data_IF_358341170690
#
_entry.id   IF_358341170690
#
_cell.length_a   1.000
_cell.length_b   1.000
_cell.length_c   1.000
_cell.angle_alpha   90.00
_cell.angle_beta   90.00
_cell.angle_gamma   90.00
#
_symmetry.space_group_name_H-M   'P 1'
#
loop_
_entity.id
_entity.type
_entity.pdbx_description
1 polymer ?
#
# COMPACT_ATOMS: atom_id res chain seq x y z
N UNK A 1 -0.74 -10.80 23.14
CA UNK A 1 -1.22 -10.26 22.30
C UNK A 1 -0.84 -10.45 20.97
N UNK A 2 -2.04 -10.99 19.94
CA UNK A 2 -1.55 -11.10 18.36
C UNK A 2 -1.18 -9.36 18.14
N UNK A 3 0.01 -9.45 17.17
CA UNK A 3 0.58 -8.85 16.75
C UNK A 3 -0.87 -8.22 15.65
N UNK A 4 -1.53 -6.75 15.50
CA UNK A 4 -2.84 -6.59 14.71
C UNK A 4 -2.03 -5.69 13.78
N UNK A 5 -1.81 -6.16 12.35
CA UNK A 5 -1.15 -5.56 11.26
C UNK A 5 -2.66 -4.77 10.77
N UNK A 6 -2.42 -3.16 10.28
CA UNK A 6 -3.31 -2.50 9.80
C UNK A 6 -2.75 -2.27 8.20
N UNK A 7 -3.79 -2.36 7.28
CA UNK A 7 -3.54 -2.63 5.92
C UNK A 7 -4.21 -1.37 5.00
N UNK A 8 -3.58 -0.71 4.23
CA UNK A 8 -3.95 0.35 4.05
C UNK A 8 -4.02 0.35 2.03
N UNK A 9 -5.15 0.32 1.71
CA UNK A 9 -4.86 0.88 -0.07
C UNK A 9 -5.40 1.63 -0.59
N UNK A 10 -4.66 2.28 -1.25
CA UNK A 10 -5.02 3.76 -1.54
C UNK A 10 -4.67 3.86 -3.29
N UNK A 11 -5.65 4.35 -3.59
CA UNK A 11 -5.29 5.03 -5.65
C UNK A 11 -4.77 6.40 -5.66
N UNK A 12 -3.68 6.60 -6.25
CA UNK A 12 -2.69 8.10 -6.57
C UNK A 12 -2.76 8.28 -7.73
N UNK A 13 -3.59 9.03 -8.30
CA UNK A 13 -3.38 9.29 -9.27
C UNK A 13 -2.80 10.49 -9.80
N UNK A 14 -1.36 10.83 -10.57
CA UNK A 14 -0.18 11.82 -10.54
C UNK A 14 -0.93 12.39 -12.64
N UNK A 15 -1.21 13.66 -12.43
CA UNK A 15 -2.02 14.26 -13.09
C UNK A 15 -0.50 15.05 -13.44
N UNK A 16 0.16 15.92 -14.92
CA UNK A 16 1.05 16.68 -15.16
C UNK A 16 1.22 18.23 -13.82
N UNK A 17 -0.12 18.73 -13.30
CA UNK A 17 -0.42 19.81 -12.98
C UNK A 17 -1.04 19.50 -11.36
N UNK A 18 -1.05 18.42 -10.83
CA UNK A 18 -1.61 17.74 -9.65
C UNK A 18 -1.19 16.07 -9.03
N UNK A 19 -1.47 15.83 -8.00
CA UNK A 19 -1.77 14.58 -7.36
C UNK A 19 -2.70 14.43 -6.50
N UNK A 20 -3.61 13.42 -6.85
CA UNK A 20 -5.02 13.12 -5.90
C UNK A 20 -4.83 11.59 -5.19
N UNK A 21 -5.54 11.67 -3.71
CA UNK A 21 -4.85 10.16 -3.72
C UNK A 21 -6.30 10.15 -2.98
N UNK A 22 -6.72 8.55 -3.06
CA UNK A 22 -8.20 8.51 -2.30
C UNK A 22 -7.74 6.71 -2.02
N UNK A 23 -8.87 6.97 -0.23
CA UNK A 23 -8.59 5.81 0.12
C UNK A 23 -9.17 4.69 -0.81
N UNK A 24 -8.88 3.28 -1.24
CA UNK A 24 -9.60 2.19 -1.39
C UNK A 24 -10.31 0.93 -0.42
N UNK A 25 -9.61 0.49 0.65
CA UNK A 25 -10.03 -0.40 1.71
C UNK A 25 -9.25 -0.16 2.59
N UNK A 26 -9.75 -0.44 3.82
CA UNK A 26 -8.84 -1.05 5.17
C UNK A 26 -9.03 -2.33 5.97
N UNK A 27 -8.35 -2.79 6.46
CA UNK A 27 -8.35 -4.44 7.43
C UNK A 27 -7.39 -4.78 7.85
N UNK A 28 -7.30 -5.32 9.04
CA UNK A 28 -7.04 -5.59 9.87
C UNK A 28 -6.82 -6.81 10.16
N UNK A 29 -5.00 -7.53 9.73
CA UNK A 29 -4.82 -8.83 8.98
C UNK A 29 -3.66 -8.86 10.11
N UNK A 30 -3.88 -10.46 10.50
CA UNK A 30 -3.18 -11.18 11.46
C UNK A 30 -1.19 -11.62 10.45
N UNK A 31 -0.97 -12.10 11.29
CA UNK A 31 0.91 -12.08 11.16
C UNK A 31 0.82 -13.49 9.83
N UNK A 32 -0.11 -14.00 9.87
CA UNK A 32 -0.04 -15.29 8.76
C UNK A 32 -0.94 -14.74 8.01
N UNK A 33 -2.25 -13.70 7.66
CA UNK A 33 -2.34 -12.98 6.43
C UNK A 33 -1.86 -12.18 6.08
N UNK A 34 -0.97 -11.05 6.51
CA UNK A 34 0.20 -10.68 6.25
C UNK A 34 1.32 -10.96 5.21
N UNK A 35 1.63 -12.25 5.29
CA UNK A 35 2.87 -12.85 4.72
C UNK A 35 1.91 -13.34 3.73
N UNK A 36 0.96 -13.90 3.69
CA UNK A 36 0.09 -14.57 2.47
C UNK A 36 -0.25 -13.08 1.43
N UNK A 37 -0.55 -11.92 1.76
CA UNK A 37 -1.09 -10.66 1.56
C UNK A 37 0.65 -9.92 0.33
N UNK A 38 1.52 -10.17 1.35
CA UNK A 38 2.65 -10.13 0.81
C UNK A 38 3.33 -11.22 -0.70
N UNK A 39 3.24 -12.41 -0.48
CA UNK A 39 3.04 -13.22 -1.68
C UNK A 39 2.49 -12.88 -2.78
N UNK A 40 1.50 -12.04 -2.47
CA UNK A 40 -0.33 -11.80 -2.94
C UNK A 40 0.26 -10.84 -4.00
N UNK A 41 0.70 -9.67 -3.60
CA UNK A 41 1.11 -8.16 -3.58
C UNK A 41 2.40 -8.68 -4.79
N UNK A 42 3.11 -9.95 -4.38
CA UNK A 42 4.52 -9.97 -5.19
C UNK A 42 4.19 -10.75 -6.52
N UNK A 43 2.97 -11.73 -6.60
CA UNK A 43 2.41 -11.97 -7.89
C UNK A 43 1.77 -11.10 -8.90
N UNK A 44 0.45 -10.16 -7.85
CA UNK A 44 0.13 -9.16 -8.58
C UNK A 44 1.05 -7.76 -9.52
N UNK A 45 1.99 -8.26 -9.00
CA UNK A 45 2.71 -7.04 -9.77
C UNK A 45 3.27 -5.85 -9.19
N UNK A 46 2.97 -5.90 -7.40
CA UNK A 46 3.21 -4.57 -6.53
C UNK A 46 5.06 -4.49 -6.75
N UNK A 47 5.51 -3.89 -6.70
CA UNK A 47 6.64 -3.44 -6.66
C UNK A 47 7.13 -2.86 -4.80
N UNK A 48 7.97 -3.32 -3.63
CA UNK A 48 8.66 -2.55 -2.73
C UNK A 48 8.76 -1.60 -2.92
N UNK A 49 8.49 -0.31 -2.17
CA UNK A 49 8.89 0.90 -1.93
C UNK A 49 9.69 1.41 -0.81
N UNK A 50 9.44 0.87 0.18
CA UNK A 50 10.42 1.19 1.43
C UNK A 50 9.49 0.68 2.79
N UNK A 51 10.32 1.16 3.63
CA UNK A 51 9.88 0.53 5.23
C UNK A 51 9.79 1.91 6.04
N UNK A 52 9.24 2.56 6.76
CA UNK A 52 9.57 3.62 7.77
C UNK A 52 8.41 3.96 8.49
N UNK A 53 8.48 4.85 9.70
CA UNK A 53 7.65 4.43 10.95
C UNK A 53 6.55 5.97 10.84
N UNK A 54 5.63 5.40 11.30
CA UNK A 54 4.70 6.58 11.26
C UNK A 54 4.86 7.90 12.30
N UNK A 55 4.27 8.63 12.73
CA UNK A 55 3.88 9.22 13.82
C UNK A 55 3.80 8.90 15.41
N UNK A 56 3.54 7.96 15.39
CA UNK A 56 3.03 6.82 16.67
C UNK A 56 4.39 5.44 17.03
N UNK A 57 5.67 6.04 16.01
CA UNK A 57 6.68 4.75 15.61
C UNK A 57 6.15 3.48 15.35
N UNK A 58 5.03 3.41 14.48
CA UNK A 58 4.53 1.46 14.11
C UNK A 58 5.66 1.88 13.18
N UNK A 59 6.10 0.55 12.85
CA UNK A 59 6.60 0.55 11.80
C UNK A 59 5.79 0.16 10.18
N UNK A 60 5.67 0.60 9.49
CA UNK A 60 5.12 0.43 7.99
C UNK A 60 5.84 0.25 7.01
N UNK A 61 5.13 -0.42 5.92
CA UNK A 61 6.00 -1.38 5.01
C UNK A 61 4.84 -0.49 3.65
N UNK A 62 5.72 0.10 2.40
CA UNK A 62 4.59 0.66 1.55
C UNK A 62 5.04 -0.57 0.04
N UNK A 63 4.35 -0.76 -0.69
CA UNK A 63 3.90 -1.26 -2.26
C UNK A 63 3.21 -0.64 -3.03
N UNK A 64 3.73 -0.34 -4.31
CA UNK A 64 3.48 0.11 -5.57
C UNK A 64 3.46 -0.75 -6.77
N UNK A 65 2.00 -0.42 -7.43
CA UNK A 65 1.67 -0.77 -8.73
C UNK A 65 0.98 0.10 -9.53
N UNK A 66 1.73 0.45 -10.27
CA UNK A 66 1.20 1.10 -11.61
C UNK A 66 -0.31 0.11 -12.52
N UNK A 67 -1.25 1.03 -12.63
CA UNK A 67 -2.45 0.71 -13.22
C UNK A 67 -2.59 0.58 -14.51
N UNK A 68 -2.76 -0.79 -15.04
CA UNK A 68 -2.63 -0.92 -16.43
C UNK A 68 -3.95 0.50 -16.94
N UNK A 69 -4.71 0.92 -16.48
CA UNK A 69 -5.34 2.20 -16.80
C UNK A 69 -4.39 3.62 -16.93
N UNK A 70 -3.27 3.58 -16.81
CA UNK A 70 -2.60 4.84 -16.71
C UNK A 70 -2.71 5.42 -18.20
N UNK A 71 -2.91 6.27 -18.04
CA UNK A 71 -2.64 7.05 -19.59
C UNK A 71 -1.51 7.82 -19.61
N UNK A 72 -1.16 8.64 -20.75
CA UNK A 72 0.13 9.48 -20.89
C UNK A 72 -0.55 11.19 -19.54
N UNK A 73 -1.66 11.23 -19.96
CA UNK A 73 -2.03 12.54 -18.99
C UNK A 73 -2.39 12.27 -17.77
N UNK A 74 -2.54 10.92 -17.35
CA UNK A 74 -2.79 10.72 -15.89
C UNK A 74 -2.35 9.11 -15.92
N UNK A 75 -1.02 8.97 -14.46
CA UNK A 75 -0.06 7.75 -14.17
C UNK A 75 -1.27 7.94 -13.14
N UNK A 76 -1.78 6.27 -13.09
CA UNK A 76 -2.62 5.82 -11.73
C UNK A 76 -1.78 4.81 -10.86
N UNK A 77 -1.47 4.91 -9.70
CA UNK A 77 -0.86 3.88 -9.14
C UNK A 77 -1.54 3.38 -7.59
N UNK A 78 -2.07 2.43 -7.62
CA UNK A 78 -2.29 1.61 -6.58
C UNK A 78 -0.72 1.48 -5.24
N UNK A 79 -1.53 1.93 -3.92
CA UNK A 79 -0.37 1.72 -3.30
C UNK A 79 -0.89 0.93 -1.72
N UNK A 80 -0.26 -0.06 -1.77
CA UNK A 80 -0.50 -0.89 -0.24
C UNK A 80 0.42 -0.95 0.89
N UNK A 81 -0.05 -0.38 1.99
CA UNK A 81 0.82 0.24 3.26
C UNK A 81 0.30 -1.07 4.49
N UNK A 82 1.36 -1.51 5.27
CA UNK A 82 1.24 -2.91 5.95
C UNK A 82 1.86 -1.93 7.13
N UNK A 83 1.08 -1.87 7.88
CA UNK A 83 1.78 -1.21 9.54
C UNK A 83 1.33 -2.37 10.29
N UNK A 84 2.62 -2.51 11.10
CA UNK A 84 2.52 -2.83 12.46
C UNK A 84 2.28 -2.15 13.45
N UNK A 85 1.36 -3.12 13.95
CA UNK A 85 1.16 -1.85 15.14
C UNK A 85 1.67 -2.49 16.27
N UNK A 86 2.04 -1.25 17.47
CA UNK A 86 2.54 -2.32 18.36
C UNK A 86 1.90 -2.34 19.78
#
# INVERSE_FOLDING_TARGET
MVASNFVEYRRIERYADRVTMEPICTEYLNDNEVEMLKQSLKKQGYKYVGRSKDRYDNYYTSYERKSEYSTESCEIIIKAIITRLK
#
